data_IF_535789892001
#
_entry.id   IF_535789892001
#
_cell.length_a   1.000
_cell.length_b   1.000
_cell.length_c   1.000
_cell.angle_alpha   90.00
_cell.angle_beta   90.00
_cell.angle_gamma   90.00
#
_symmetry.space_group_name_H-M   'P 1'
#
loop_
_entity.id
_entity.type
_entity.pdbx_description
1 polymer ?
#
# COMPACT_ATOMS: atom_id res chain seq x y z
N UNK A 1 -22.54 16.73 -35.42
CA UNK A 1 -22.43 15.59 -34.56
C UNK A 1 -20.77 14.65 -34.04
N UNK A 2 -20.95 14.37 -35.27
CA UNK A 2 -19.19 13.82 -35.12
C UNK A 2 -18.11 14.24 -33.90
N UNK A 3 -18.13 15.67 -34.17
CA UNK A 3 -17.20 16.20 -33.48
C UNK A 3 -17.67 15.98 -31.12
N UNK A 4 -18.79 16.54 -31.32
CA UNK A 4 -19.68 16.24 -30.40
C UNK A 4 -19.44 14.70 -29.66
N UNK A 5 -19.74 13.53 -30.57
CA UNK A 5 -18.92 12.62 -29.88
C UNK A 5 -18.01 12.10 -29.70
N UNK A 6 -17.31 12.80 -30.46
CA UNK A 6 -15.64 12.62 -30.06
C UNK A 6 -15.17 13.23 -28.84
N UNK A 7 -15.50 14.65 -28.48
CA UNK A 7 -15.70 15.09 -27.35
C UNK A 7 -15.94 14.18 -25.71
N UNK A 8 -17.03 13.68 -26.38
CA UNK A 8 -17.88 13.24 -25.22
C UNK A 8 -16.88 11.81 -24.62
N UNK A 9 -16.77 11.28 -25.56
CA UNK A 9 -15.74 9.68 -25.39
C UNK A 9 -14.48 10.13 -25.27
N UNK A 10 -14.18 11.49 -25.66
CA UNK A 10 -12.61 11.97 -25.15
C UNK A 10 -12.56 12.01 -23.12
N UNK A 11 -13.63 12.83 -22.95
CA UNK A 11 -14.08 13.43 -22.13
C UNK A 11 -14.21 12.13 -20.68
N UNK A 12 -15.06 11.21 -21.21
CA UNK A 12 -15.03 9.95 -20.49
C UNK A 12 -14.38 9.20 -20.34
N UNK A 13 -13.03 8.90 -21.48
CA UNK A 13 -12.11 8.01 -21.17
C UNK A 13 -10.91 8.89 -20.15
N UNK A 14 -10.88 10.45 -20.47
CA UNK A 14 -10.04 11.39 -19.30
C UNK A 14 -10.59 10.77 -17.82
N UNK A 15 -11.98 10.38 -17.18
CA UNK A 15 -12.64 10.19 -16.42
C UNK A 15 -11.93 8.94 -16.13
N UNK A 16 -12.27 8.07 -16.93
CA UNK A 16 -11.97 6.69 -16.72
C UNK A 16 -10.21 6.34 -16.33
N UNK A 17 -9.61 7.21 -16.61
CA UNK A 17 -8.12 7.20 -16.80
C UNK A 17 -7.35 7.58 -15.29
N UNK A 18 -8.12 8.87 -14.93
CA UNK A 18 -8.05 9.18 -13.42
C UNK A 18 -8.09 8.34 -12.65
N UNK A 19 -9.64 7.94 -12.65
CA UNK A 19 -10.05 7.13 -11.62
C UNK A 19 -9.37 5.43 -11.32
N UNK A 20 -8.88 5.23 -12.77
CA UNK A 20 -8.03 3.86 -12.76
C UNK A 20 -6.59 4.28 -11.77
N UNK A 21 -6.16 5.36 -12.42
CA UNK A 21 -4.48 6.00 -11.75
C UNK A 21 -4.54 6.21 -10.26
N UNK A 22 -5.77 6.34 -9.62
CA UNK A 22 -6.42 6.42 -8.24
C UNK A 22 -6.13 4.92 -7.24
N UNK A 23 -7.19 3.97 -8.54
CA UNK A 23 -7.03 2.78 -7.69
C UNK A 23 -5.60 1.98 -7.54
N UNK A 24 -4.98 2.35 -8.68
CA UNK A 24 -3.62 1.64 -8.91
C UNK A 24 -2.46 1.75 -7.71
N UNK A 25 -3.09 2.95 -7.21
CA UNK A 25 -1.80 4.13 -5.81
C UNK A 25 -2.36 3.18 -4.98
N UNK A 26 -3.66 2.85 -4.59
CA UNK A 26 -4.33 2.19 -3.32
C UNK A 26 -4.00 0.62 -3.30
N UNK A 27 -4.38 -0.08 -4.53
CA UNK A 27 -3.41 -1.47 -4.76
C UNK A 27 -1.74 -1.41 -4.66
N UNK A 28 -1.07 -0.66 -4.85
CA UNK A 28 0.35 -0.86 -4.67
C UNK A 28 0.86 -0.47 -3.30
N UNK A 29 -0.08 0.35 -2.61
CA UNK A 29 0.19 0.66 -0.95
C UNK A 29 -0.67 -0.43 -0.25
N UNK A 30 -1.30 -1.61 -0.81
CA UNK A 30 -1.71 -2.21 0.47
C UNK A 30 -0.64 -3.90 -0.51
N UNK A 31 -0.21 -4.14 -1.81
CA UNK A 31 1.11 -4.66 -1.49
C UNK A 31 1.99 -4.47 -0.93
N UNK A 32 2.50 -3.23 -0.57
CA UNK A 32 3.28 -2.84 0.24
C UNK A 32 3.71 -2.73 1.50
N UNK A 33 1.98 -2.57 2.22
CA UNK A 33 1.75 -2.93 3.42
C UNK A 33 1.55 -4.43 3.62
N UNK A 34 1.22 -5.26 3.06
CA UNK A 34 1.28 -6.54 3.14
C UNK A 34 2.82 -7.45 3.29
N UNK A 35 3.50 -7.15 2.37
CA UNK A 35 4.76 -7.86 2.51
C UNK A 35 5.58 -7.26 3.86
N UNK A 36 5.03 -5.81 4.01
CA UNK A 36 6.26 -5.33 5.29
C UNK A 36 5.67 -5.55 6.55
N UNK A 37 4.48 -5.91 6.88
CA UNK A 37 3.70 -6.49 7.94
C UNK A 37 4.04 -7.91 7.88
N UNK A 38 3.81 -8.28 6.72
CA UNK A 38 4.44 -10.00 7.01
C UNK A 38 6.11 -10.36 7.47
N UNK A 39 6.92 -9.80 6.97
CA UNK A 39 8.27 -9.40 7.06
C UNK A 39 8.32 -8.78 8.58
N UNK A 40 7.78 -7.88 8.97
CA UNK A 40 7.87 -7.13 10.22
C UNK A 40 7.25 -8.61 11.33
N UNK A 41 6.62 -8.65 11.09
CA UNK A 41 5.55 -10.20 11.72
C UNK A 41 7.10 -11.06 12.25
N UNK A 42 7.34 -11.64 10.56
CA UNK A 42 8.49 -12.57 10.98
C UNK A 42 10.17 -12.07 11.81
N UNK A 43 10.23 -10.87 11.51
CA UNK A 43 11.62 -10.74 12.53
C UNK A 43 10.99 -10.18 13.80
N UNK A 44 10.32 -9.57 14.24
CA UNK A 44 9.60 -9.65 15.53
C UNK A 44 9.48 -10.83 16.38
N UNK A 45 8.98 -11.75 15.76
CA UNK A 45 8.96 -13.45 15.91
C UNK A 45 10.43 -13.88 16.55
N UNK A 46 11.39 -13.57 15.55
CA UNK A 46 12.55 -14.02 15.40
C UNK A 46 13.67 -13.41 16.74
N UNK A 47 13.00 -12.20 17.16
CA UNK A 47 13.25 -11.29 18.35
C UNK A 47 14.48 -9.64 18.12
N UNK A 48 14.01 -9.69 16.66
CA UNK A 48 14.30 -8.39 16.37
C UNK A 48 13.27 -7.48 16.42
N UNK A 49 13.90 -6.21 15.53
CA UNK A 49 13.33 -5.07 15.26
C UNK A 49 12.33 -5.50 13.71
N UNK A 50 10.94 -5.38 14.12
CA UNK A 50 10.39 -5.56 13.41
C UNK A 50 9.62 -4.69 12.48
N UNK A 51 9.78 -3.32 13.57
CA UNK A 51 9.31 -1.57 12.71
C UNK A 51 10.67 -1.39 11.55
N UNK A 52 12.21 -1.74 11.93
CA UNK A 52 13.53 -1.22 11.12
C UNK A 52 13.39 -2.15 9.85
N UNK A 53 12.37 -3.54 9.99
CA UNK A 53 12.09 -4.35 9.01
C UNK A 53 11.29 -3.80 7.85
N UNK A 54 10.08 -3.16 8.86
CA UNK A 54 9.09 -2.76 7.84
C UNK A 54 9.64 -1.76 7.20
N UNK A 55 10.36 -1.12 7.65
CA UNK A 55 10.64 0.62 7.16
C UNK A 55 11.74 -0.21 5.84
N UNK A 56 12.32 -1.04 5.38
CA UNK A 56 12.99 -1.47 4.66
C UNK A 56 12.25 -1.52 3.75
N UNK A 57 11.36 -2.83 4.21
CA UNK A 57 10.68 -3.59 3.04
C UNK A 57 9.67 -2.32 2.26
N UNK A 58 9.03 -1.92 3.05
CA UNK A 58 8.11 -0.17 2.62
C UNK A 58 9.29 0.33 1.52
N UNK A 59 10.47 0.75 2.05
CA UNK A 59 11.10 1.42 0.87
C UNK A 59 11.72 0.47 -0.47
N UNK A 60 12.09 -0.71 -0.06
CA UNK A 60 12.21 -1.61 -1.71
C UNK A 60 10.76 -1.61 -2.18
N UNK A 61 9.81 -1.24 -1.50
CA UNK A 61 8.21 -1.35 -2.97
C UNK A 61 8.13 0.23 -2.80
N UNK A 62 9.17 1.36 -2.80
CA UNK A 62 8.61 2.64 -3.02
C UNK A 62 7.63 2.82 -2.87
N UNK A 63 7.54 2.69 -1.49
CA UNK A 63 6.33 3.57 -0.65
C UNK A 63 6.96 3.96 0.66
N UNK A 64 6.48 5.21 1.33
CA UNK A 64 6.79 5.73 2.52
C UNK A 64 6.51 4.83 4.10
N UNK A 65 6.67 4.58 4.85
CA UNK A 65 6.43 4.31 6.30
C UNK A 65 5.84 4.86 6.57
N UNK A 66 4.46 5.72 7.31
CA UNK A 66 3.99 6.41 7.79
C UNK A 66 4.01 6.35 9.30
N UNK A 67 3.47 5.12 9.69
CA UNK A 67 3.17 4.36 11.12
C UNK A 67 3.85 2.62 11.09
N UNK A 68 4.36 2.45 12.14
CA UNK A 68 4.63 1.18 12.68
C UNK A 68 4.11 0.39 14.03
N UNK A 69 3.29 -0.38 14.47
CA UNK A 69 3.50 -0.61 16.00
C UNK A 69 3.66 -1.96 15.68
N UNK A 70 3.89 -3.07 17.67
CA UNK A 70 3.45 -3.95 17.65
C UNK A 70 2.62 -3.88 18.43
N UNK A 71 1.60 -5.23 18.03
CA UNK A 71 0.76 -5.21 19.25
C UNK A 71 1.04 -7.01 19.71
N UNK A 72 1.33 -7.28 20.83
CA UNK A 72 1.84 -8.48 21.30
C UNK A 72 3.09 -9.31 20.11
N UNK A 73 2.10 -9.89 19.65
CA UNK A 73 2.84 -10.91 18.36
C UNK A 73 2.64 -10.04 17.12
N UNK A 74 1.99 -9.57 16.77
CA UNK A 74 1.28 -8.79 15.66
C UNK A 74 2.47 -7.83 15.45
N UNK A 75 2.26 -7.26 13.77
CA UNK A 75 2.67 -6.11 13.56
C UNK A 75 1.68 -5.77 12.83
N UNK A 76 1.55 -4.17 12.76
CA UNK A 76 0.65 -3.00 11.82
C UNK A 76 1.97 -2.27 11.09
N UNK A 77 1.31 -1.95 9.93
CA UNK A 77 2.12 -1.31 9.48
C UNK A 77 1.31 -0.27 8.33
N UNK A 78 1.75 0.80 8.06
CA UNK A 78 0.72 1.51 7.37
C UNK A 78 1.77 1.82 6.09
N UNK A 79 1.52 2.10 5.16
CA UNK A 79 2.37 2.44 3.98
C UNK A 79 1.89 3.88 2.92
N UNK A 80 2.59 4.88 2.34
CA UNK A 80 2.10 5.31 2.16
C UNK A 80 2.38 5.58 0.77
N UNK A 81 1.65 6.07 -0.09
CA UNK A 81 1.81 6.08 -1.92
C UNK A 81 1.52 7.52 -2.25
N UNK A 82 1.69 7.86 -3.55
CA UNK A 82 1.28 9.03 -4.97
C UNK A 82 -0.37 7.64 -5.02
N UNK A 83 -1.21 8.43 -4.21
CA UNK A 83 -2.59 8.00 -4.77
C UNK A 83 -3.05 7.63 -3.71
N UNK A 84 -2.86 7.04 -2.41
CA UNK A 84 -3.47 6.26 -1.79
C UNK A 84 -2.56 5.74 -0.55
N UNK A 85 -2.60 5.43 0.58
CA UNK A 85 -2.90 4.61 2.27
C UNK A 85 -3.10 3.42 2.01
N UNK A 86 -2.25 2.71 2.76
CA UNK A 86 -3.22 1.37 3.21
C UNK A 86 -2.21 1.05 4.61
N UNK A 87 -2.97 -0.25 5.04
CA UNK A 87 -2.49 -0.58 6.43
C UNK A 87 -2.65 -2.09 6.67
N UNK A 88 -2.01 -2.69 7.12
CA UNK A 88 -1.55 -4.42 7.14
C UNK A 88 -1.28 -4.80 8.72
N UNK A 89 -1.40 -5.96 8.73
CA UNK A 89 -1.69 -6.19 10.27
C UNK A 89 -1.04 -7.63 9.65
N UNK A 90 0.13 -8.21 10.32
CA UNK A 90 0.39 -9.84 10.44
C UNK A 90 1.32 -10.06 11.86
N UNK A 91 0.60 -11.86 12.39
CA UNK A 91 1.04 -12.26 13.19
C UNK A 91 0.70 -13.56 13.11
N UNK A 92 0.74 -14.64 14.19
CA UNK A 92 0.69 -15.87 14.78
C UNK A 92 -0.63 -16.19 13.96
N UNK A 93 -1.03 -17.06 13.62
CA UNK A 93 -2.58 -17.79 13.77
C UNK A 93 -2.58 -18.73 15.20
N UNK A 94 -3.59 -18.16 15.96
CA UNK A 94 -4.03 -18.70 17.39
C UNK A 94 -5.67 -18.85 16.92
#
# INVERSE_FOLDING_TARGET
MAAVFVAAFVSLAGVAVYAAAGVIGIHRAQVAADMASVSAAHEHYVGGDGCAEAAEVIRLNGADLSDCFVEGMDVVVRAEMAGGDAVARAGPVE
#
